data_IF_002889449990
#
_entry.id   IF_002889449990
#
_cell.length_a   1.000
_cell.length_b   1.000
_cell.length_c   1.000
_cell.angle_alpha   90.00
_cell.angle_beta   90.00
_cell.angle_gamma   90.00
#
_symmetry.space_group_name_H-M   'P 1'
#
loop_
_entity.id
_entity.type
_entity.pdbx_description
1 polymer ?
#
# COMPACT_ATOMS: atom_id res chain seq x y z
N UNK A 1 36.76 -29.13 -8.30
CA UNK A 1 36.25 -27.92 -8.04
C UNK A 1 34.62 -27.77 -7.39
N UNK A 2 34.82 -27.51 -6.30
CA UNK A 2 33.49 -27.16 -5.77
C UNK A 2 33.22 -25.47 -5.75
N UNK A 3 32.59 -25.30 -7.11
CA UNK A 3 31.75 -24.15 -7.28
C UNK A 3 31.19 -23.40 -6.12
N UNK A 4 32.00 -23.20 -5.23
CA UNK A 4 31.27 -21.95 -3.95
C UNK A 4 29.97 -20.79 -4.66
N UNK A 5 28.65 -21.28 -4.65
CA UNK A 5 27.51 -20.85 -4.29
C UNK A 5 27.48 -19.51 -4.04
N UNK A 6 27.75 -18.24 -4.41
CA UNK A 6 27.87 -16.71 -3.79
C UNK A 6 27.12 -16.82 -2.56
N UNK A 7 27.26 -16.78 -1.36
CA UNK A 7 26.71 -16.37 -0.16
C UNK A 7 25.76 -15.35 -0.10
N UNK A 8 24.38 -15.34 -0.34
CA UNK A 8 23.67 -14.65 -0.40
C UNK A 8 23.48 -13.68 0.67
N UNK A 9 23.50 -11.79 0.69
CA UNK A 9 23.49 -11.09 1.54
C UNK A 9 22.36 -11.36 2.64
N UNK A 10 21.99 -11.66 3.78
CA UNK A 10 21.18 -12.19 4.86
C UNK A 10 20.00 -10.69 4.59
N UNK A 11 20.43 -8.99 4.07
CA UNK A 11 19.56 -8.19 3.58
C UNK A 11 18.96 -8.48 2.56
N UNK A 12 19.36 -8.83 1.67
CA UNK A 12 18.13 -9.49 0.47
C UNK A 12 17.66 -10.69 0.79
N UNK A 13 18.33 -11.49 1.52
CA UNK A 13 17.16 -12.25 1.80
C UNK A 13 15.94 -11.93 3.00
N UNK A 14 16.00 -11.12 3.98
CA UNK A 14 15.15 -10.43 4.78
C UNK A 14 14.23 -9.35 3.32
N UNK A 15 14.92 -8.70 2.63
CA UNK A 15 14.13 -7.84 2.22
C UNK A 15 13.12 -8.52 0.87
N UNK A 16 13.40 -9.50 0.00
CA UNK A 16 12.81 -10.18 -0.51
C UNK A 16 11.79 -11.28 -0.11
N UNK A 17 12.09 -11.85 1.11
CA UNK A 17 10.80 -12.43 2.03
C UNK A 17 9.78 -11.63 2.73
N UNK A 18 10.23 -10.33 2.66
CA UNK A 18 9.05 -9.35 3.49
C UNK A 18 8.56 -8.72 2.51
N UNK A 19 9.03 -8.53 1.05
CA UNK A 19 8.47 -7.67 -0.24
C UNK A 19 7.91 -8.96 -0.60
N UNK A 20 8.14 -10.27 -0.39
CA UNK A 20 6.80 -11.61 -0.70
C UNK A 20 5.28 -11.15 0.03
N UNK A 21 5.51 -11.42 1.66
CA UNK A 21 4.48 -11.46 2.60
C UNK A 21 3.60 -10.04 2.27
N UNK A 22 4.32 -9.28 2.13
CA UNK A 22 3.51 -7.37 1.61
C UNK A 22 3.12 -7.75 0.61
N UNK A 23 3.36 -8.26 -0.56
CA UNK A 23 2.45 -8.47 -1.79
C UNK A 23 1.54 -9.33 -1.96
N UNK A 24 1.47 -10.35 -1.42
CA UNK A 24 0.22 -11.17 -0.47
C UNK A 24 -0.43 -10.50 -0.29
N UNK A 25 -0.10 -9.84 1.08
CA UNK A 25 -1.32 -9.07 1.81
C UNK A 25 -2.02 -7.17 0.88
N UNK A 26 -1.04 -6.71 -0.14
CA UNK A 26 -1.64 -6.27 -0.53
C UNK A 26 -2.97 -6.80 -1.70
N UNK A 27 -2.40 -7.90 -2.47
CA UNK A 27 -3.15 -8.89 -3.61
C UNK A 27 -4.66 -8.97 -2.35
N UNK A 28 -4.61 -9.80 -1.14
CA UNK A 28 -5.49 -9.76 -0.89
C UNK A 28 -6.33 -8.71 -0.23
N UNK A 29 -5.59 -7.86 -0.06
CA UNK A 29 -6.38 -6.09 0.21
C UNK A 29 -7.10 -5.61 -0.89
N UNK A 30 -6.83 -5.72 -2.22
CA UNK A 30 -6.76 -5.36 -3.19
C UNK A 30 -8.02 -6.42 -3.56
N UNK A 31 -8.20 -7.58 -3.53
CA UNK A 31 -9.11 -8.49 -4.06
C UNK A 31 -10.58 -8.31 -3.12
N UNK A 32 -10.04 -7.88 -2.01
CA UNK A 32 -11.54 -8.04 -1.07
C UNK A 32 -12.03 -6.73 -1.41
N UNK A 33 -11.18 -5.30 -1.91
CA UNK A 33 -11.73 -4.02 -2.30
C UNK A 33 -12.37 -4.04 -3.40
N UNK A 34 -11.89 -5.11 -4.36
CA UNK A 34 -12.83 -5.45 -5.40
C UNK A 34 -14.52 -6.30 -5.42
N UNK A 35 -14.06 -7.22 -4.42
CA UNK A 35 -15.16 -7.76 -4.17
C UNK A 35 -16.39 -6.70 -3.50
N UNK A 36 -15.58 -6.21 -2.31
CA UNK A 36 -16.37 -5.32 -1.78
C UNK A 36 -17.62 -4.20 -2.92
N UNK A 37 -16.54 -3.82 -3.46
CA UNK A 37 -17.22 -2.91 -4.18
C UNK A 37 -18.36 -3.35 -5.71
N UNK A 38 -18.22 -4.92 -6.02
CA UNK A 38 -19.10 -5.30 -6.75
C UNK A 38 -19.77 -5.72 -5.72
N UNK A 39 -19.86 -6.32 -4.63
CA UNK A 39 -21.12 -6.68 -3.53
C UNK A 39 -21.80 -5.76 -3.52
N UNK A 40 -21.54 -3.98 -3.32
CA UNK A 40 -22.10 -3.16 -2.95
C UNK A 40 -22.80 -2.73 -4.68
N UNK A 41 -22.61 -2.89 -5.74
CA UNK A 41 -22.58 -2.44 -7.09
C UNK A 41 -23.96 -3.75 -7.55
N UNK A 42 -24.16 -4.60 -6.63
CA UNK A 42 -25.33 -5.42 -6.84
C UNK A 42 -26.28 -4.95 -5.54
N UNK A 43 -26.18 -4.74 -4.86
CA UNK A 43 -27.23 -4.45 -3.47
C UNK A 43 -28.47 -3.46 -4.46
N UNK A 44 -29.88 -4.10 -4.12
CA UNK A 44 -31.27 -3.52 -4.46
C UNK A 44 -30.81 -2.47 -4.11
N UNK A 45 -32.15 -1.28 -5.02
CA UNK A 45 -32.07 -0.19 -4.53
C UNK A 45 -32.97 0.21 -3.53
N UNK A 46 -34.05 -0.62 -2.85
CA UNK A 46 -34.64 -0.83 -2.25
C UNK A 46 -34.14 -1.12 -0.60
N UNK A 47 -33.22 -1.44 -0.67
CA UNK A 47 -31.58 -1.76 0.67
C UNK A 47 -31.58 -0.55 0.38
N UNK A 48 -30.48 -0.07 -0.12
CA UNK A 48 -29.63 1.23 -0.30
C UNK A 48 -30.53 2.04 0.25
N UNK A 49 -31.75 1.89 -0.46
CA UNK A 49 -33.07 3.79 0.54
C UNK A 49 -33.03 3.16 2.21
N UNK A 50 -32.85 2.35 2.67
CA UNK A 50 -32.93 1.52 4.30
C UNK A 50 -31.99 1.92 4.78
N UNK A 51 -30.35 2.39 3.97
CA UNK A 51 -29.28 2.47 4.71
C UNK A 51 -28.92 3.48 5.63
N UNK A 52 -28.19 3.14 6.55
CA UNK A 52 -27.64 4.39 7.22
C UNK A 52 -27.12 5.85 6.53
N UNK A 53 -27.56 6.91 7.45
CA UNK A 53 -27.04 8.14 6.53
C UNK A 53 -25.74 8.41 6.55
N UNK A 54 -24.94 8.03 5.07
CA UNK A 54 -23.44 8.37 5.23
C UNK A 54 -23.08 7.02 3.50
N UNK A 55 -24.54 6.16 3.29
CA UNK A 55 -23.90 5.51 2.02
C UNK A 55 -23.90 6.06 0.81
N UNK A 56 -24.51 7.23 0.85
CA UNK A 56 -24.33 7.84 -0.33
C UNK A 56 -22.72 8.57 -0.68
N UNK A 57 -21.91 8.68 0.24
CA UNK A 57 -20.38 9.28 0.76
C UNK A 57 -20.04 7.87 -0.07
N UNK A 58 -19.94 7.11 0.66
CA UNK A 58 -19.14 5.08 0.31
C UNK A 58 -19.65 4.89 -1.01
N UNK A 59 -20.53 5.67 -2.16
CA UNK A 59 -21.01 4.86 -2.58
C UNK A 59 -19.98 6.08 -4.25
N UNK A 60 -19.88 7.58 -3.68
CA UNK A 60 -19.12 8.28 -4.51
C UNK A 60 -17.57 7.69 -4.00
N UNK A 61 -17.00 6.82 -3.10
CA UNK A 61 -15.69 6.22 -3.32
C UNK A 61 -15.44 4.97 -3.91
N UNK A 62 -16.80 4.60 -4.16
CA UNK A 62 -16.53 3.00 -4.94
C UNK A 62 -16.03 3.39 -6.62
N UNK A 63 -16.62 4.43 -7.34
CA UNK A 63 -16.19 4.96 -8.16
C UNK A 63 -14.63 4.93 -8.48
N UNK A 64 -13.96 5.29 -7.42
CA UNK A 64 -12.49 5.76 -6.68
C UNK A 64 -11.94 3.85 -6.57
N UNK A 65 -12.34 3.34 -6.19
CA UNK A 65 -12.02 2.23 -5.11
C UNK A 65 -11.76 0.45 -5.66
N UNK A 66 -12.40 0.94 -7.39
CA UNK A 66 -11.93 0.00 -8.10
C UNK A 66 -11.17 -0.11 -8.72
N UNK A 67 -10.91 1.67 -9.70
CA UNK A 67 -9.37 1.86 -10.34
C UNK A 67 -8.09 1.26 -8.96
N UNK A 68 -8.29 1.72 -7.92
CA UNK A 68 -7.30 1.91 -7.25
C UNK A 68 -6.82 0.21 -7.18
N UNK A 69 -8.27 -0.65 -6.69
CA UNK A 69 -8.12 -1.81 -6.44
C UNK A 69 -7.19 -2.74 -7.46
N UNK A 70 -7.74 -2.85 -8.55
CA UNK A 70 -6.86 -3.20 -9.88
C UNK A 70 -5.71 -2.51 -9.61
N UNK A 71 -5.10 -1.54 -9.98
CA UNK A 71 -3.79 -0.64 -9.41
C UNK A 71 -2.86 -1.54 -9.02
N UNK A 72 -3.42 -1.90 -7.19
CA UNK A 72 -2.89 -2.33 -6.01
C UNK A 72 -2.76 -3.78 -6.32
N UNK A 73 -3.24 -4.31 -7.31
CA UNK A 73 -3.37 -5.96 -7.70
C UNK A 73 -2.07 -5.58 -8.87
N UNK A 74 -1.86 -5.43 -9.79
CA UNK A 74 -1.18 -4.80 -10.73
C UNK A 74 0.41 -4.54 -9.92
N UNK A 75 0.14 -3.50 -8.76
CA UNK A 75 1.46 -3.85 -7.70
C UNK A 75 1.83 -4.90 -7.22
N UNK A 76 0.83 -5.34 -6.58
CA UNK A 76 1.53 -6.94 -5.94
C UNK A 76 1.73 -7.62 -6.43
N UNK A 77 1.68 -8.01 -8.14
CA UNK A 77 1.89 -8.90 -8.81
C UNK A 77 3.45 -8.53 -9.15
N UNK A 78 3.75 -7.23 -9.50
CA UNK A 78 4.86 -6.39 -10.41
C UNK A 78 6.08 -7.11 -8.81
N UNK A 79 5.69 -6.75 -7.63
CA UNK A 79 6.46 -6.73 -6.27
C UNK A 79 6.91 -8.59 -6.02
N UNK A 80 5.73 -9.29 -6.19
CA UNK A 80 5.92 -10.33 -6.17
C UNK A 80 7.32 -11.17 -7.19
N UNK A 81 6.84 -10.67 -8.61
CA UNK A 81 7.88 -11.09 -9.32
C UNK A 81 9.19 -10.44 -9.26
N UNK A 82 9.33 -9.18 -8.92
CA UNK A 82 10.54 -8.10 -8.61
C UNK A 82 11.26 -9.32 -6.98
N UNK A 83 10.92 -9.02 -6.20
CA UNK A 83 10.77 -10.03 -4.71
C UNK A 83 11.44 -11.30 -5.04
N UNK A 84 10.98 -12.14 -5.94
CA UNK A 84 11.57 -13.55 -6.31
C UNK A 84 13.02 -13.41 -7.04
N UNK A 85 12.86 -12.72 -8.05
CA UNK A 85 13.89 -12.33 -9.16
C UNK A 85 14.95 -11.47 -7.85
N UNK A 86 14.91 -11.19 -6.89
CA UNK A 86 15.68 -10.19 -6.08
C UNK A 86 16.23 -11.78 -5.24
N UNK A 87 15.62 -12.38 -4.57
CA UNK A 87 15.88 -13.49 -4.00
C UNK A 87 16.66 -14.85 -4.77
N UNK A 88 16.80 -14.55 -6.34
CA UNK A 88 17.84 -15.43 -7.04
C UNK A 88 19.03 -14.52 -7.43
N UNK A 89 18.75 -13.37 -6.47
CA UNK A 89 20.44 -12.48 -6.94
C UNK A 89 20.19 -12.29 -8.36
N UNK A 90 19.06 -11.47 -9.65
CA UNK A 90 19.28 -11.75 -10.46
C UNK A 90 18.88 -9.57 -10.69
N UNK A 91 20.07 -9.20 -11.16
CA UNK A 91 20.25 -7.74 -11.45
C UNK A 91 18.84 -6.91 -11.97
N UNK A 92 17.92 -7.61 -12.19
CA UNK A 92 17.04 -7.00 -13.20
C UNK A 92 15.85 -7.18 -11.66
N UNK A 93 15.31 -8.26 -10.84
CA UNK A 93 14.86 -7.94 -9.49
C UNK A 93 15.40 -7.13 -9.01
N UNK A 94 16.35 -6.71 -8.31
CA UNK A 94 17.13 -5.29 -8.11
C UNK A 94 16.30 -3.94 -8.39
N UNK A 95 16.43 -4.22 -9.70
CA UNK A 95 15.90 -2.68 -10.48
C UNK A 95 14.48 -2.85 -10.33
N UNK A 96 14.05 -3.62 -10.71
CA UNK A 96 11.97 -3.80 -10.15
C UNK A 96 11.92 -3.04 -9.22
N UNK A 97 12.42 -4.00 -8.04
CA UNK A 97 11.94 -3.72 -6.89
C UNK A 97 12.64 -1.68 -6.20
N UNK A 98 13.71 -1.51 -6.85
CA UNK A 98 14.11 -0.60 -6.66
C UNK A 98 12.81 0.73 -7.21
N UNK A 99 12.80 0.66 -8.61
CA UNK A 99 11.75 1.32 -9.33
C UNK A 99 10.43 1.29 -8.50
N UNK A 100 9.92 0.38 -8.03
CA UNK A 100 8.71 0.06 -7.67
C UNK A 100 8.65 1.10 -6.21
N UNK A 101 9.81 1.24 -5.72
CA UNK A 101 9.87 1.80 -4.25
C UNK A 101 9.91 3.25 -4.58
N UNK A 102 10.82 3.53 -5.86
CA UNK A 102 10.62 4.71 -6.08
C UNK A 102 9.15 5.40 -6.45
N UNK A 103 8.43 4.53 -6.92
CA UNK A 103 7.11 4.32 -7.49
C UNK A 103 6.00 4.81 -6.46
N UNK A 104 6.48 3.63 -5.12
CA UNK A 104 5.60 3.71 -3.75
C UNK A 104 5.66 4.98 -3.43
N UNK A 105 7.15 5.56 -3.29
CA UNK A 105 7.42 7.11 -2.40
C UNK A 105 6.24 7.89 -2.98
N UNK A 106 6.78 8.43 -4.77
CA UNK A 106 5.86 9.50 -5.23
C UNK A 106 4.43 9.04 -4.91
N UNK A 107 3.64 7.83 -4.77
CA UNK A 107 2.63 7.64 -5.02
C UNK A 107 1.97 7.97 -3.41
N UNK A 108 2.95 7.41 -2.74
CA UNK A 108 2.31 7.61 -0.77
C UNK A 108 2.32 9.26 -0.65
N UNK A 109 3.18 10.15 -1.42
CA UNK A 109 3.38 11.37 -0.72
C UNK A 109 2.32 12.17 -1.62
N UNK A 110 2.04 12.03 -3.18
CA UNK A 110 0.95 11.91 -3.84
C UNK A 110 -0.53 12.20 -3.27
N UNK A 111 -0.56 10.97 -3.04
CA UNK A 111 -2.24 10.57 -2.14
C UNK A 111 -1.99 11.06 -0.97
N UNK A 112 -0.94 11.10 -0.51
CA UNK A 112 -0.97 11.89 1.13
C UNK A 112 -1.48 13.45 1.35
N UNK A 113 -0.85 13.62 0.17
CA UNK A 113 -0.99 15.42 -0.23
C UNK A 113 -2.44 15.70 -0.58
N UNK A 114 -2.90 14.84 -1.68
CA UNK A 114 -4.49 15.19 -1.80
C UNK A 114 -5.40 14.28 -0.95
N UNK A 115 -5.20 13.11 -0.27
CA UNK A 115 -6.23 12.95 0.73
C UNK A 115 -6.24 13.44 2.21
N UNK A 116 -5.39 13.73 2.56
CA UNK A 116 -5.18 13.81 4.08
C UNK A 116 -5.98 15.75 4.09
N UNK A 117 -5.94 16.41 3.53
CA UNK A 117 -6.82 17.98 3.41
C UNK A 117 -8.54 17.41 2.69
N UNK A 118 -8.66 16.53 2.04
CA UNK A 118 -10.16 16.06 1.67
C UNK A 118 -10.35 15.15 2.86
N UNK A 119 -9.87 14.52 3.60
CA UNK A 119 -10.07 14.01 5.18
C UNK A 119 -10.74 14.76 5.85
N UNK A 120 -9.56 15.87 6.23
CA UNK A 120 -9.82 16.92 7.04
C UNK A 120 -11.20 17.48 6.97
N UNK A 121 -11.45 17.84 5.67
CA UNK A 121 -13.08 18.31 5.49
C UNK A 121 -14.03 17.90 5.63
N UNK A 122 -13.70 16.26 5.56
CA UNK A 122 -14.88 15.79 5.89
C UNK A 122 -15.51 15.00 6.98
N UNK A 123 -14.19 14.96 7.73
CA UNK A 123 -14.00 14.94 9.19
C UNK A 123 -14.47 16.04 9.85
N UNK A 124 -14.04 17.20 9.68
CA UNK A 124 -14.79 18.90 10.30
C UNK A 124 -16.53 18.25 10.26
N UNK A 125 -16.77 18.38 8.79
CA UNK A 125 -18.16 18.22 8.63
C UNK A 125 -19.26 17.16 9.86
N UNK A 126 -18.35 15.93 10.04
CA UNK A 126 -18.83 15.23 10.61
C UNK A 126 -19.06 14.94 12.11
N UNK A 127 -17.68 15.91 12.40
CA UNK A 127 -17.45 16.06 14.16
C UNK A 127 -18.72 17.19 14.48
N UNK A 128 -19.21 18.15 13.38
CA UNK A 128 -19.82 19.34 14.10
C UNK A 128 -21.84 18.81 13.69
N UNK A 129 -22.02 17.13 13.29
CA UNK A 129 -23.17 17.13 13.18
C UNK A 129 -23.01 15.53 14.21
N UNK A 130 -22.05 15.18 15.14
CA UNK A 130 -22.21 14.30 15.76
C UNK A 130 -22.43 15.01 17.16
N UNK A 131 -23.23 14.64 17.89
CA UNK A 131 -23.41 14.46 19.43
C UNK A 131 -22.53 14.20 20.13
N UNK A 132 -21.45 14.59 20.86
CA UNK A 132 -20.76 14.42 21.55
C UNK A 132 -19.07 14.32 21.69
N UNK A 133 -18.67 14.50 22.92
CA UNK A 133 -17.16 14.78 23.13
C UNK A 133 -16.24 13.41 22.51
N UNK A 134 -16.93 12.02 22.81
CA UNK A 134 -16.11 10.96 22.63
C UNK A 134 -16.26 10.94 20.94
N UNK A 135 -16.87 10.94 20.08
CA UNK A 135 -17.14 11.23 18.47
C UNK A 135 -16.11 12.26 18.21
N UNK A 136 -16.28 13.34 18.74
CA UNK A 136 -15.04 13.91 18.21
C UNK A 136 -13.17 13.23 18.90
N UNK A 137 -13.43 12.79 19.48
CA UNK A 137 -11.83 12.58 19.86
C UNK A 137 -11.61 11.23 19.41
N UNK A 138 -12.45 10.59 18.23
CA UNK A 138 -12.11 9.35 17.33
C UNK A 138 -12.15 9.92 16.24
N UNK A 139 -12.35 10.71 15.87
CA UNK A 139 -12.36 11.75 14.31
C UNK A 139 -11.11 12.78 14.72
N UNK A 140 -10.43 12.81 15.68
CA UNK A 140 -8.69 13.47 15.64
C UNK A 140 -7.87 12.47 15.66
N UNK A 141 -8.37 11.02 16.40
CA UNK A 141 -7.35 10.01 16.57
C UNK A 141 -6.94 9.00 15.04
N UNK A 142 -8.02 9.56 13.91
CA UNK A 142 -7.61 8.55 12.48
C UNK A 142 -6.75 9.26 11.58
N UNK A 143 -6.58 10.93 11.46
CA UNK A 143 -5.60 11.65 10.91
C UNK A 143 -4.19 11.34 11.22
N UNK A 144 -4.29 11.92 12.58
CA UNK A 144 -3.01 11.85 13.18
C UNK A 144 -2.53 10.07 13.04
N UNK A 145 -2.67 9.45 13.09
CA UNK A 145 -2.17 7.61 13.18
C UNK A 145 -2.03 7.35 11.64
N UNK A 146 -3.05 7.71 10.71
CA UNK A 146 -2.94 8.03 9.29
C UNK A 146 -1.22 8.92 8.72
N UNK A 147 -1.41 9.86 9.46
CA UNK A 147 0.33 10.56 9.01
C UNK A 147 0.90 9.97 9.35
N UNK A 148 0.92 9.30 10.95
CA UNK A 148 2.02 8.40 11.67
C UNK A 148 2.42 7.05 10.63
N UNK A 149 1.56 6.64 10.46
CA UNK A 149 1.54 5.29 9.19
C UNK A 149 2.33 5.88 8.40
N UNK A 150 1.86 6.78 7.27
CA UNK A 150 2.52 7.46 6.02
C UNK A 150 4.11 7.89 6.19
N UNK A 151 4.32 8.55 7.37
CA UNK A 151 5.86 8.93 7.97
C UNK A 151 6.18 7.54 7.65
N UNK A 152 5.82 6.60 8.75
CA UNK A 152 6.91 5.24 9.00
C UNK A 152 6.87 4.57 7.40
N UNK A 153 6.00 4.52 6.46
CA UNK A 153 6.24 3.51 5.37
C UNK A 153 7.25 4.74 4.04
N UNK A 154 6.57 5.51 4.78
CA UNK A 154 8.22 6.75 3.38
C UNK A 154 9.41 6.32 3.96
N UNK A 155 9.39 6.48 5.34
CA UNK A 155 11.18 5.96 6.51
C UNK A 155 11.47 4.42 5.94
N UNK A 156 10.73 3.36 5.62
CA UNK A 156 11.06 2.42 5.02
C UNK A 156 11.17 1.99 3.69
N UNK A 157 10.87 2.44 2.74
CA UNK A 157 11.12 2.81 1.37
C UNK A 157 12.43 3.62 1.30
N UNK A 158 12.74 4.30 2.03
CA UNK A 158 14.12 4.74 1.66
C UNK A 158 14.84 3.89 2.06
N UNK A 159 14.71 3.29 3.42
CA UNK A 159 15.76 2.82 3.73
C UNK A 159 15.90 1.28 2.85
N UNK A 160 15.00 1.09 2.20
CA UNK A 160 14.58 -0.36 1.08
C UNK A 160 15.53 0.21 0.15
N UNK A 161 15.24 1.35 -0.56
CA UNK A 161 16.24 2.06 -1.55
C UNK A 161 17.46 1.96 -1.22
N UNK A 162 17.85 2.15 0.07
CA UNK A 162 19.02 2.49 0.17
C UNK A 162 20.10 1.22 0.26
N UNK A 163 19.41 0.58 0.92
CA UNK A 163 20.08 -1.17 1.13
C UNK A 163 20.39 -1.65 -0.41
N UNK A 164 19.22 -1.81 -0.91
CA UNK A 164 19.30 -2.12 -2.86
C UNK A 164 20.65 -1.39 -3.31
N UNK A 165 20.72 -0.05 -3.65
CA UNK A 165 21.52 0.68 -3.65
C UNK A 165 23.16 0.61 -3.31
N UNK A 166 23.18 -0.46 -2.12
CA UNK A 166 24.34 -0.50 -0.81
C UNK A 166 25.07 -1.52 -1.84
N UNK A 167 26.69 -1.13 -1.65
CA UNK A 167 28.07 -2.14 -2.22
C UNK A 167 27.70 -3.66 -2.95
N UNK A 168 27.51 -3.53 -1.22
CA UNK A 168 27.43 -5.00 -1.22
C UNK A 168 26.34 -5.87 -1.91
N UNK A 169 25.17 -5.27 -1.92
CA UNK A 169 23.95 -5.95 -3.16
C UNK A 169 24.24 -6.12 -4.45
N UNK A 170 24.83 -4.88 -4.72
CA UNK A 170 25.48 -5.26 -6.05
C UNK A 170 26.83 -5.73 -6.21
N UNK A 171 27.37 -6.00 -5.73
CA UNK A 171 28.25 -6.86 -5.61
C UNK A 171 28.01 -8.24 -6.15
N UNK A 172 26.60 -9.00 -5.14
CA UNK A 172 26.11 -9.84 -5.03
C UNK A 172 25.59 -10.17 -6.62
N UNK A 173 25.00 -9.59 -7.18
CA UNK A 173 23.95 -9.75 -8.54
C UNK A 173 24.94 -9.79 -9.62
N UNK A 174 26.22 -8.84 -9.67
CA UNK A 174 26.89 -9.22 -10.36
C UNK A 174 28.55 -10.01 -10.71
N UNK A 175 27.95 -11.01 -9.84
CA UNK A 175 29.13 -12.19 -9.77
C UNK A 175 28.10 -13.20 -10.17
#
# INVERSE_FOLDING_TARGET
MTEYAPERPATVTVIGWSSIVLAVLMFLSGAMGLLGAVMMQMMPEEAAAQAPPGLEQMQDMLQYTIPLSFVQLGIAVVMMVGSILLLRLRETGRLMMEALNWFGLVFTIGVSAWFLPMWSRNMAGLSQAAPGQQARGMFMIGPAVGATIGIVQVAIIILIIWVLRSKTVRAAMTS
#
